data_IF_511762780647
#
_entry.id   IF_511762780647
#
_cell.length_a   1.000
_cell.length_b   1.000
_cell.length_c   1.000
_cell.angle_alpha   90.00
_cell.angle_beta   90.00
_cell.angle_gamma   90.00
#
_symmetry.space_group_name_H-M   'P 1'
#
loop_
_entity.id
_entity.type
_entity.pdbx_description
1 polymer ?
#
# COMPACT_ATOMS: atom_id res chain seq x y z
N UNK A 1 5.18 -14.27 4.98
CA UNK A 1 5.37 -12.35 5.68
C UNK A 1 6.84 -12.23 4.51
N UNK A 2 7.17 -10.45 4.07
CA UNK A 2 8.31 -10.23 3.74
C UNK A 2 8.73 -9.38 4.18
N UNK A 3 10.27 -9.36 4.69
CA UNK A 3 10.73 -8.58 5.78
C UNK A 3 11.91 -7.85 4.60
N UNK A 4 11.90 -6.78 4.58
CA UNK A 4 12.96 -5.85 4.09
C UNK A 4 13.86 -4.79 4.54
N UNK A 5 15.17 -4.93 4.81
CA UNK A 5 15.56 -4.15 5.09
C UNK A 5 16.52 -2.60 4.40
N UNK A 6 16.19 -1.96 5.22
CA UNK A 6 17.24 -0.55 4.76
C UNK A 6 17.85 0.58 5.27
N UNK A 7 18.79 0.82 4.95
CA UNK A 7 19.72 1.77 5.92
C UNK A 7 19.25 3.08 6.59
N UNK A 8 19.09 3.46 7.08
CA UNK A 8 18.72 4.71 7.93
C UNK A 8 18.83 5.71 7.49
N UNK A 9 20.08 6.24 7.08
CA UNK A 9 20.62 7.13 5.97
C UNK A 9 20.26 7.22 4.43
N UNK A 10 19.49 5.84 3.91
CA UNK A 10 18.94 5.61 2.51
C UNK A 10 18.11 6.89 2.16
N UNK A 11 17.09 7.63 2.74
CA UNK A 11 16.84 8.53 2.26
C UNK A 11 17.45 9.66 2.08
N UNK A 12 18.75 10.38 2.88
CA UNK A 12 19.03 11.34 2.85
C UNK A 12 20.06 11.11 1.45
N UNK A 13 20.68 9.57 1.97
CA UNK A 13 21.50 9.64 0.38
C UNK A 13 21.11 9.45 -1.12
N UNK A 14 19.43 9.21 -1.20
CA UNK A 14 18.88 9.38 -2.04
C UNK A 14 18.25 10.88 -2.23
N UNK A 15 17.66 11.69 -1.98
CA UNK A 15 17.21 12.27 -2.12
C UNK A 15 15.73 12.86 -2.30
N UNK A 16 15.39 11.14 -2.00
CA UNK A 16 13.94 11.15 -2.78
C UNK A 16 13.53 10.07 -2.23
N UNK A 17 11.78 9.54 -2.02
CA UNK A 17 11.45 8.46 -2.21
C UNK A 17 12.37 7.08 -2.31
N UNK A 18 12.60 5.88 -1.34
CA UNK A 18 13.26 4.64 -1.35
C UNK A 18 12.79 3.79 -2.80
N UNK A 19 13.79 3.03 -3.03
CA UNK A 19 13.51 2.20 -4.22
C UNK A 19 14.11 0.52 -3.96
N UNK A 20 13.23 -0.44 -4.77
CA UNK A 20 13.76 -1.43 -4.34
C UNK A 20 15.38 -1.99 -4.31
N UNK A 21 16.26 -1.27 -4.89
CA UNK A 21 17.64 -1.41 -5.05
C UNK A 21 18.35 -0.94 -3.72
N UNK A 22 17.50 -0.19 -3.38
CA UNK A 22 17.65 0.74 -1.94
C UNK A 22 17.53 -0.34 -0.73
N UNK A 23 16.80 -1.98 -1.07
CA UNK A 23 15.82 -2.38 -0.17
C UNK A 23 16.89 -3.77 -0.52
N UNK A 24 17.24 -4.63 1.27
CA UNK A 24 17.39 -5.80 0.92
C UNK A 24 16.44 -6.99 1.23
N UNK A 25 15.70 -7.79 1.07
CA UNK A 25 14.93 -8.54 1.29
C UNK A 25 15.85 -10.10 2.35
N UNK A 26 15.34 -9.58 3.40
CA UNK A 26 16.55 -10.31 4.72
C UNK A 26 15.34 -11.61 5.12
N UNK A 27 14.11 -11.47 4.63
CA UNK A 27 13.27 -12.37 5.52
C UNK A 27 12.01 -12.57 3.97
N UNK A 28 11.73 -14.38 4.12
CA UNK A 28 10.62 -14.21 3.43
C UNK A 28 9.83 -15.67 3.64
N UNK A 29 8.73 -15.71 4.01
CA UNK A 29 8.28 -16.80 4.35
C UNK A 29 6.62 -16.80 3.79
N UNK A 30 6.33 -18.51 3.67
CA UNK A 30 5.20 -18.55 2.85
C UNK A 30 4.22 -19.32 3.83
N UNK A 31 3.14 -19.24 4.09
CA UNK A 31 2.28 -19.72 4.99
C UNK A 31 1.51 -19.61 5.21
N UNK A 32 0.60 -20.72 5.78
CA UNK A 32 -1.01 -21.11 5.16
C UNK A 32 -1.92 -20.23 6.12
N UNK A 33 -1.66 -20.15 7.75
CA UNK A 33 -1.97 -19.60 8.38
C UNK A 33 -1.16 -18.49 8.95
N UNK A 34 -1.70 -17.05 9.13
CA UNK A 34 -0.57 -16.40 10.01
C UNK A 34 -1.09 -15.77 10.82
N UNK A 35 -0.74 -16.02 12.35
CA UNK A 35 -1.10 -15.12 13.67
C UNK A 35 0.12 -14.55 14.24
N UNK A 36 0.06 -13.58 15.04
CA UNK A 36 0.65 -13.05 15.60
C UNK A 36 2.28 -13.94 16.33
N UNK A 37 1.34 -15.07 17.20
CA UNK A 37 2.63 -15.87 17.82
C UNK A 37 3.22 -16.65 16.73
N UNK A 38 2.72 -16.84 15.17
CA UNK A 38 3.38 -17.66 14.40
C UNK A 38 4.75 -16.35 13.36
N UNK A 39 4.12 -15.17 13.52
CA UNK A 39 4.89 -13.89 12.97
C UNK A 39 5.95 -13.70 14.08
N UNK A 40 5.83 -13.90 15.33
CA UNK A 40 6.77 -13.90 16.49
C UNK A 40 7.87 -14.86 16.04
N UNK A 41 7.61 -16.14 15.78
CA UNK A 41 8.98 -16.67 15.65
C UNK A 41 9.65 -16.47 14.19
N UNK A 42 8.96 -16.05 13.46
CA UNK A 42 9.05 -15.85 11.81
C UNK A 42 10.34 -14.41 12.05
N UNK A 43 9.92 -13.44 13.03
CA UNK A 43 11.13 -12.38 13.35
C UNK A 43 12.34 -12.81 14.10
N UNK A 44 11.44 -13.76 15.23
CA UNK A 44 13.07 -14.41 15.93
C UNK A 44 13.90 -14.92 14.73
N UNK A 45 13.49 -15.79 13.87
CA UNK A 45 14.43 -16.35 12.64
C UNK A 45 15.26 -15.53 11.84
N UNK A 46 14.27 -14.41 11.16
CA UNK A 46 14.69 -13.73 10.72
C UNK A 46 15.81 -12.81 11.29
N UNK A 47 15.31 -12.37 12.50
CA UNK A 47 16.76 -11.14 13.31
C UNK A 47 17.60 -11.41 13.52
N UNK A 48 17.31 -12.97 13.92
CA UNK A 48 18.72 -14.07 14.74
C UNK A 48 19.52 -13.80 13.38
N UNK A 49 19.20 -14.04 12.50
CA UNK A 49 20.42 -14.06 10.79
C UNK A 49 20.61 -12.92 10.48
N UNK A 50 20.12 -11.78 10.42
CA UNK A 50 20.01 -10.65 9.66
C UNK A 50 20.64 -9.80 10.64
N UNK A 51 20.77 -9.90 11.73
CA UNK A 51 20.50 -8.53 12.98
C UNK A 51 19.23 -8.10 13.28
N UNK A 52 19.33 -7.50 14.52
CA UNK A 52 18.50 -7.08 15.20
C UNK A 52 18.07 -5.28 14.57
N UNK A 53 17.20 -4.80 14.03
CA UNK A 53 16.75 -3.87 13.47
C UNK A 53 16.33 -2.66 14.57
N UNK A 54 17.46 -1.07 14.02
CA UNK A 54 16.85 0.33 14.92
C UNK A 54 15.45 0.29 15.41
N UNK A 55 14.28 0.21 14.31
CA UNK A 55 13.33 0.09 14.59
C UNK A 55 12.48 -0.76 13.28
N UNK A 56 11.66 -0.84 13.35
CA UNK A 56 10.37 -1.78 12.65
C UNK A 56 8.95 -0.29 12.31
N UNK A 57 9.25 -0.27 10.79
CA UNK A 57 8.15 0.30 10.16
C UNK A 57 7.27 -0.90 9.66
N UNK A 58 5.96 -0.66 9.97
CA UNK A 58 4.41 -1.59 9.58
C UNK A 58 3.44 -0.75 9.43
N UNK A 59 2.36 -1.68 8.85
CA UNK A 59 1.22 -0.93 8.74
C UNK A 59 0.00 -1.24 10.09
N UNK A 60 -1.19 -1.15 10.43
CA UNK A 60 -2.07 -1.40 10.81
C UNK A 60 -2.47 -2.39 11.53
N UNK A 61 -2.25 -3.60 10.82
CA UNK A 61 -2.36 -4.80 10.68
C UNK A 61 -3.12 -5.02 12.21
N UNK A 62 -3.72 -5.92 12.73
CA UNK A 62 -3.72 -6.50 14.19
C UNK A 62 -2.81 -7.49 14.54
N UNK A 63 -2.55 -8.91 13.31
CA UNK A 63 -1.42 -10.16 13.55
C UNK A 63 -0.44 -9.62 13.46
N UNK A 64 0.10 -8.60 12.54
CA UNK A 64 1.58 -7.69 12.45
C UNK A 64 1.73 -7.10 13.73
N UNK A 65 0.93 -6.51 13.89
CA UNK A 65 1.09 -5.53 15.61
C UNK A 65 1.35 -6.45 16.43
N UNK A 66 0.11 -7.32 16.59
CA UNK A 66 0.62 -8.24 17.88
C UNK A 66 1.62 -9.17 17.81
N UNK A 67 2.50 -9.75 16.61
CA UNK A 67 4.04 -10.04 16.13
C UNK A 67 4.75 -9.58 16.56
N UNK A 68 5.11 -8.23 15.86
CA UNK A 68 5.86 -7.48 16.53
C UNK A 68 6.11 -6.98 17.68
N UNK A 69 5.17 -6.61 18.18
CA UNK A 69 4.98 -6.57 20.09
C UNK A 69 5.74 -7.46 20.96
N UNK A 70 5.04 -9.02 20.58
CA UNK A 70 5.50 -10.26 21.32
C UNK A 70 6.97 -10.06 20.99
N UNK A 71 7.82 -10.04 19.63
CA UNK A 71 9.21 -9.61 19.37
C UNK A 71 9.61 -8.85 20.03
N UNK A 72 9.27 -7.64 20.30
CA UNK A 72 10.03 -6.73 20.46
C UNK A 72 9.67 -6.83 22.16
N UNK A 73 9.09 -6.97 22.94
CA UNK A 73 9.04 -7.31 24.25
C UNK A 73 10.03 -8.15 24.80
N UNK A 74 10.81 -9.20 23.74
CA UNK A 74 11.49 -10.47 24.52
C UNK A 74 12.79 -9.42 24.13
N UNK A 75 12.96 -8.28 23.69
CA UNK A 75 14.45 -7.77 23.63
C UNK A 75 14.88 -6.95 25.07
N UNK A 76 16.12 -7.55 25.16
CA UNK A 76 16.85 -6.38 26.62
C UNK A 76 16.31 -4.95 26.15
N UNK A 77 16.02 -4.13 25.47
CA UNK A 77 15.50 -3.10 25.19
C UNK A 77 14.58 -3.03 23.81
N UNK A 78 13.43 -2.64 24.43
CA UNK A 78 12.28 -3.02 23.06
C UNK A 78 12.50 -2.26 21.85
N UNK A 79 12.96 -3.03 21.05
CA UNK A 79 12.67 -2.20 19.49
C UNK A 79 11.66 -1.20 18.99
N UNK A 80 11.68 0.13 18.68
CA UNK A 80 10.83 0.80 18.33
C UNK A 80 9.81 0.54 17.33
N UNK A 81 8.56 1.03 17.08
CA UNK A 81 7.77 0.76 16.21
C UNK A 81 7.41 2.10 15.35
N UNK A 82 7.60 2.34 13.86
CA UNK A 82 7.30 3.24 13.06
C UNK A 82 5.67 2.80 12.47
N UNK A 83 4.68 3.88 12.08
CA UNK A 83 3.47 3.46 12.10
C UNK A 83 3.35 3.73 10.69
N UNK A 84 3.15 3.57 9.71
CA UNK A 84 3.14 3.61 8.56
C UNK A 84 1.79 4.62 7.75
N UNK A 85 2.48 6.02 7.69
CA UNK A 85 1.80 7.39 7.95
C UNK A 85 0.82 7.12 6.26
N UNK A 86 0.74 6.62 5.95
CA UNK A 86 -0.61 6.16 4.65
C UNK A 86 -1.18 5.30 5.07
N UNK A 87 -1.16 4.32 5.70
CA UNK A 87 -2.66 3.34 6.11
C UNK A 87 -2.66 4.38 7.64
N UNK A 88 -2.02 5.23 8.50
CA UNK A 88 -3.00 5.68 9.69
C UNK A 88 -3.71 6.95 8.88
N UNK A 89 -2.92 7.68 7.83
CA UNK A 89 -4.23 8.63 7.61
C UNK A 89 -5.08 8.11 6.71
N UNK A 90 -5.15 6.93 6.33
CA UNK A 90 -6.22 6.51 5.57
C UNK A 90 -7.73 6.05 6.37
N UNK A 91 -7.33 5.32 7.46
CA UNK A 91 -7.67 4.84 8.24
C UNK A 91 -8.57 6.68 9.48
N UNK A 92 -7.68 7.30 9.46
CA UNK A 92 -8.63 8.53 9.64
C UNK A 92 -9.75 9.66 8.70
N UNK A 93 -9.02 9.13 7.14
CA UNK A 93 -9.92 9.70 6.27
C UNK A 93 -11.11 8.70 6.66
N UNK A 94 -11.28 7.57 6.56
CA UNK A 94 -12.24 6.55 6.45
C UNK A 94 -13.17 6.86 7.69
N UNK A 95 -12.48 6.93 8.89
CA UNK A 95 -13.33 7.54 10.30
C UNK A 95 -13.70 9.01 10.04
N UNK A 96 -13.33 10.11 9.44
CA UNK A 96 -13.77 11.01 9.00
C UNK A 96 -15.17 10.90 8.04
N UNK A 97 -15.46 10.31 7.16
CA UNK A 97 -16.20 10.76 5.79
C UNK A 97 -17.17 9.03 5.61
N UNK A 98 -16.62 8.00 5.83
CA UNK A 98 -17.40 7.21 5.25
C UNK A 98 -18.74 6.57 5.66
N UNK A 99 -18.77 7.22 6.82
CA UNK A 99 -19.95 6.81 7.54
C UNK A 99 -21.41 7.87 7.34
N UNK A 100 -20.50 9.08 6.93
CA UNK A 100 -21.64 10.14 6.33
C UNK A 100 -22.96 10.07 5.64
N UNK A 101 -23.52 10.23 5.25
CA UNK A 101 -24.58 9.76 4.47
C UNK A 101 -24.37 10.50 3.40
N UNK A 102 -23.80 11.63 3.32
CA UNK A 102 -23.53 12.44 2.25
C UNK A 102 -22.35 11.95 1.11
N UNK A 103 -21.43 11.62 1.63
CA UNK A 103 -20.15 10.65 1.17
C UNK A 103 -21.00 9.18 0.75
N UNK A 104 -21.88 8.46 0.90
CA UNK A 104 -22.25 7.41 0.74
C UNK A 104 -23.32 7.90 -0.77
N UNK A 105 -24.02 8.78 -0.79
CA UNK A 105 -24.79 9.22 -2.05
C UNK A 105 -23.68 9.51 -3.01
N UNK A 106 -22.69 10.66 -2.52
CA UNK A 106 -21.70 11.02 -3.51
C UNK A 106 -21.14 9.53 -4.08
N UNK A 107 -20.45 8.50 -3.44
CA UNK A 107 -19.88 7.56 -4.36
C UNK A 107 -20.53 6.90 -5.06
N UNK A 108 -22.28 6.87 -4.50
CA UNK A 108 -23.08 6.15 -5.55
C UNK A 108 -23.40 6.94 -6.70
N UNK A 109 -23.25 8.17 -6.45
CA UNK A 109 -24.14 8.84 -7.80
C UNK A 109 -22.20 8.78 -8.73
N UNK A 110 -20.77 8.89 -8.02
CA UNK A 110 -20.08 8.34 -8.75
C UNK A 110 -20.06 7.40 -9.39
N UNK A 111 -19.74 6.17 -9.06
CA UNK A 111 -20.53 5.18 -9.35
C UNK A 111 -21.35 4.87 -10.54
N UNK A 112 -22.56 5.39 -10.44
CA UNK A 112 -23.47 5.69 -11.63
C UNK A 112 -23.07 6.28 -12.76
N UNK A 113 -22.73 7.11 -12.33
CA UNK A 113 -22.12 8.16 -13.41
C UNK A 113 -20.76 7.27 -14.39
N UNK A 114 -19.79 6.84 -13.44
CA UNK A 114 -19.13 6.15 -14.12
C UNK A 114 -19.62 5.41 -15.59
N UNK A 115 -20.95 4.30 -14.80
CA UNK A 115 -21.44 3.29 -15.51
C UNK A 115 -22.03 4.20 -16.62
N UNK A 116 -22.73 5.20 -16.88
CA UNK A 116 -23.22 5.43 -17.52
C UNK A 116 -22.70 6.28 -18.50
N UNK A 117 -21.60 6.93 -18.21
CA UNK A 117 -20.01 7.54 -19.41
C UNK A 117 -19.45 6.49 -20.10
N UNK A 118 -19.54 5.32 -19.45
CA UNK A 118 -18.79 4.48 -19.97
C UNK A 118 -19.32 3.56 -21.57
N UNK A 119 -17.90 3.72 -22.22
CA UNK A 119 -18.60 3.21 -23.70
C UNK A 119 -19.33 4.43 -24.42
N UNK A 120 -18.69 5.67 -24.17
CA UNK A 120 -19.67 6.92 -24.56
C UNK A 120 -18.37 8.00 -25.21
N UNK A 121 -18.44 8.84 -25.53
CA UNK A 121 -17.70 9.99 -26.24
C UNK A 121 -17.12 10.96 -24.61
N UNK A 122 -17.81 10.58 -23.95
CA UNK A 122 -17.58 11.83 -22.19
C UNK A 122 -16.81 10.76 -22.02
N UNK A 123 -16.21 9.29 -21.97
CA UNK A 123 -15.30 8.77 -21.37
C UNK A 123 -14.47 9.45 -20.83
N UNK A 124 -13.74 10.09 -21.29
CA UNK A 124 -12.23 10.84 -20.93
C UNK A 124 -12.83 11.23 -19.69
N UNK A 125 -14.07 11.61 -19.33
CA UNK A 125 -14.87 12.57 -17.92
C UNK A 125 -14.72 11.55 -16.74
N UNK A 126 -14.12 10.22 -17.39
CA UNK A 126 -14.39 9.47 -16.05
C UNK A 126 -14.25 9.68 -14.51
N UNK A 127 -14.68 9.12 -13.82
CA UNK A 127 -14.40 9.28 -12.39
C UNK A 127 -12.72 8.62 -12.26
N UNK A 128 -12.02 9.02 -10.88
CA UNK A 128 -11.14 7.51 -10.78
C UNK A 128 -11.99 6.61 -10.40
N UNK A 129 -11.39 4.78 -10.58
CA UNK A 129 -12.04 3.76 -10.35
C UNK A 129 -11.38 3.58 -8.30
N UNK A 130 -12.61 3.48 -8.09
CA UNK A 130 -12.82 3.85 -6.66
C UNK A 130 -12.43 2.13 -6.23
N UNK A 131 -11.20 1.85 -5.67
CA UNK A 131 -10.78 0.34 -5.07
C UNK A 131 -11.75 -0.17 -4.24
N UNK A 132 -12.42 -1.42 -4.10
CA UNK A 132 -13.07 -2.13 -2.54
C UNK A 132 -12.29 -2.10 -1.20
N UNK A 133 -10.90 -2.05 -1.64
CA UNK A 133 -10.35 -2.39 -0.50
C UNK A 133 -8.81 -1.10 -0.23
N UNK A 134 -8.68 -0.44 0.42
CA UNK A 134 -7.41 0.50 0.23
C UNK A 134 -7.85 1.67 -0.14
N UNK A 135 -9.21 1.49 -0.37
CA UNK A 135 -9.83 3.35 -1.22
C UNK A 135 -9.37 4.45 -0.41
N UNK A 136 -9.40 4.54 0.77
CA UNK A 136 -9.07 6.02 1.49
C UNK A 136 -7.20 6.23 1.66
N UNK A 137 -6.56 4.97 0.66
CA UNK A 137 -5.20 5.48 0.27
C UNK A 137 -5.09 6.50 -0.64
N UNK A 138 -5.82 6.41 -1.79
CA UNK A 138 -5.51 6.66 -3.10
C UNK A 138 -6.99 7.69 -3.21
N UNK A 139 -7.51 8.15 -1.86
CA UNK A 139 -8.92 8.78 -2.45
C UNK A 139 -8.69 10.16 -2.87
N UNK A 140 -7.53 10.93 -2.30
CA UNK A 140 -7.25 12.06 -3.35
C UNK A 140 -7.33 12.72 -4.81
N UNK A 141 -7.15 11.49 -5.43
CA UNK A 141 -7.48 11.58 -6.91
C UNK A 141 -9.09 11.99 -7.04
N UNK A 142 -9.86 11.32 -6.54
CA UNK A 142 -11.43 11.62 -6.43
C UNK A 142 -11.71 12.98 -6.39
N UNK A 143 -10.88 13.97 -5.09
CA UNK A 143 -11.52 14.61 -4.67
C UNK A 143 -10.99 15.98 -6.03
N UNK A 144 -9.71 15.76 -6.23
CA UNK A 144 -9.35 16.76 -7.81
C UNK A 144 -10.23 16.21 -8.48
N UNK A 145 -10.54 15.26 -8.75
CA UNK A 145 -11.69 14.74 -9.75
C UNK A 145 -12.99 16.05 -9.52
N UNK A 146 -13.46 15.54 -8.30
CA UNK A 146 -14.62 16.45 -7.79
C UNK A 146 -14.57 17.46 -7.80
N UNK A 147 -13.79 18.49 -7.41
CA UNK A 147 -13.55 19.84 -7.52
C UNK A 147 -13.46 20.30 -8.94
N UNK A 148 -13.05 19.51 -9.51
CA UNK A 148 -12.57 19.98 -11.04
C UNK A 148 -13.89 19.96 -12.04
N UNK A 149 -15.04 18.57 -11.68
CA UNK A 149 -16.15 18.51 -12.16
C UNK A 149 -17.59 19.76 -11.61
N UNK A 150 -16.71 19.82 -10.28
CA UNK A 150 -18.07 21.31 -9.65
C UNK A 150 -17.61 22.39 -10.93
N UNK A 151 -16.57 23.17 -11.00
CA UNK A 151 -16.45 24.16 -12.24
C UNK A 151 -17.06 23.72 -13.65
N UNK A 152 -17.14 22.86 -14.06
CA UNK A 152 -18.00 22.06 -15.35
C UNK A 152 -19.69 22.25 -15.02
N UNK A 153 -19.81 21.70 -13.95
CA UNK A 153 -21.97 22.03 -13.60
C UNK A 153 -21.86 23.26 -12.92
N UNK A 154 -20.82 23.81 -12.79
CA UNK A 154 -21.24 25.84 -12.23
C UNK A 154 -21.74 26.30 -13.12
N UNK A 155 -21.60 26.46 -14.82
CA UNK A 155 -22.89 26.98 -15.86
C UNK A 155 -23.98 26.51 -15.15
N UNK A 156 -24.66 27.87 -15.73
CA UNK A 156 -26.25 28.37 -15.16
C UNK A 156 -26.76 27.95 -16.50
N UNK A 157 -28.06 27.64 -16.07
CA UNK A 157 -29.11 27.50 -17.68
C UNK A 157 -29.38 26.28 -18.01
N UNK A 158 -30.45 25.76 -18.89
CA UNK A 158 -30.36 24.83 -19.71
C UNK A 158 -29.39 24.64 -20.49
N UNK A 159 -29.26 23.43 -20.54
CA UNK A 159 -28.47 22.77 -21.39
C UNK A 159 -28.55 22.62 -22.99
N UNK A 160 -28.17 23.17 -24.07
CA UNK A 160 -28.43 22.75 -24.96
C UNK A 160 -29.20 20.94 -25.26
N UNK A 161 -29.87 20.60 -26.10
CA UNK A 161 -30.33 19.26 -25.81
C UNK A 161 -28.91 18.14 -27.10
N UNK A 162 -28.88 17.24 -26.04
CA UNK A 162 -27.08 16.58 -27.38
C UNK A 162 -26.32 17.02 -26.58
N UNK A 163 -26.00 18.18 -26.16
CA UNK A 163 -24.94 18.44 -25.59
C UNK A 163 -23.98 17.79 -24.56
N UNK A 164 -22.27 18.13 -24.57
CA UNK A 164 -21.99 17.27 -23.58
C UNK A 164 -22.46 16.99 -22.38
N UNK A 165 -22.78 18.89 -21.82
CA UNK A 165 -23.55 19.14 -20.35
C UNK A 165 -24.38 18.78 -20.39
N UNK A 166 -25.42 18.48 -21.28
CA UNK A 166 -26.58 17.53 -20.93
C UNK A 166 -26.33 16.54 -20.77
N UNK A 167 -25.84 15.65 -21.23
CA UNK A 167 -25.43 14.47 -21.07
C UNK A 167 -24.72 14.38 -20.10
N UNK A 168 -23.87 15.06 -19.22
CA UNK A 168 -23.33 15.07 -17.77
C UNK A 168 -23.97 15.45 -16.84
N UNK A 169 -25.01 16.18 -16.88
CA UNK A 169 -26.28 16.45 -16.19
C UNK A 169 -26.68 14.91 -15.85
N UNK A 170 -26.92 14.52 -16.91
CA UNK A 170 -27.85 13.49 -16.73
C UNK A 170 -27.26 12.12 -16.24
N UNK A 171 -26.04 11.98 -16.05
CA UNK A 171 -24.93 11.34 -15.91
C UNK A 171 -24.76 10.99 -14.31
N UNK A 172 -24.80 12.68 -14.04
CA UNK A 172 -24.41 12.66 -12.90
C UNK A 172 -25.41 13.97 -12.24
N UNK A 173 -26.64 13.27 -12.29
CA UNK A 173 -27.90 14.08 -11.85
C UNK A 173 -27.24 14.53 -10.18
N UNK A 174 -28.26 16.19 -10.04
CA UNK A 174 -28.03 16.74 -9.19
C UNK A 174 -26.47 16.65 -7.93
N UNK A 175 -25.85 16.55 -8.66
CA UNK A 175 -24.05 16.78 -7.94
C UNK A 175 -23.82 17.92 -7.73
N UNK A 176 -24.21 18.80 -8.40
CA UNK A 176 -24.39 20.35 -7.09
C UNK A 176 -24.54 20.41 -6.00
N UNK A 177 -25.57 19.60 -5.76
CA UNK A 177 -26.47 19.35 -3.99
C UNK A 177 -25.42 19.16 -3.21
N UNK A 178 -23.98 18.17 -3.38
CA UNK A 178 -22.77 17.81 -2.71
C UNK A 178 -21.79 18.80 -2.60
N UNK A 179 -22.21 20.08 -3.14
CA UNK A 179 -20.77 20.93 -3.53
C UNK A 179 -20.09 21.46 -2.16
N UNK A 180 -20.81 21.72 -1.11
CA UNK A 180 -20.37 22.11 -0.12
C UNK A 180 -18.98 20.99 0.57
N UNK A 181 -20.23 19.55 0.37
CA UNK A 181 -19.24 18.38 1.11
C UNK A 181 -18.17 18.16 0.03
N UNK A 182 -18.65 18.31 -1.27
CA UNK A 182 -17.04 17.91 -2.59
C UNK A 182 -15.72 18.86 -1.96
N UNK A 183 -16.27 19.92 -2.32
CA UNK A 183 -15.11 21.52 -1.37
C UNK A 183 -14.50 21.08 -0.35
N UNK A 184 -15.25 20.57 1.03
CA UNK A 184 -14.17 20.14 1.71
C UNK A 184 -13.29 18.83 1.80
N UNK A 185 -14.48 17.96 0.91
CA UNK A 185 -13.48 16.53 0.82
C UNK A 185 -12.09 16.80 -0.38
N UNK A 186 -12.49 17.91 -0.89
CA UNK A 186 -11.23 17.49 -1.82
C UNK A 186 -9.89 18.60 -1.68
N UNK A 187 -10.43 19.94 -0.54
CA UNK A 187 -9.52 20.37 0.26
C UNK A 187 -8.78 19.82 1.34
N UNK A 188 -9.74 18.98 2.07
CA UNK A 188 -8.60 17.57 3.24
C UNK A 188 -7.91 16.72 2.03
N UNK A 189 -8.67 16.34 1.25
CA UNK A 189 -7.17 15.44 0.61
C UNK A 189 -6.55 15.75 0.02
N UNK A 190 -6.41 17.44 -0.18
CA UNK A 190 -5.31 17.96 -1.28
C UNK A 190 -4.58 17.68 -0.25
N UNK A 191 -4.89 18.78 0.43
CA UNK A 191 -3.64 18.90 1.84
C UNK A 191 -3.13 17.79 2.44
N UNK A 192 -3.64 16.46 2.62
CA UNK A 192 -3.29 15.39 2.78
C UNK A 192 -2.20 14.74 2.06
N UNK A 193 -2.59 14.66 0.88
CA UNK A 193 -2.15 14.69 -0.86
C UNK A 193 -0.28 15.32 -0.21
N UNK A 194 -0.65 16.71 -0.31
CA UNK A 194 0.90 17.25 0.16
C UNK A 194 1.70 16.95 1.23
N UNK A 195 1.31 16.51 2.74
CA UNK A 195 1.76 15.98 3.63
C UNK A 195 2.37 14.47 3.28
N UNK A 196 2.02 14.03 2.22
CA UNK A 196 2.38 12.58 2.02
C UNK A 196 3.46 12.50 1.15
N UNK A 197 3.52 13.47 0.23
CA UNK A 197 4.74 13.85 -1.00
C UNK A 197 5.74 14.04 -0.23
N UNK A 198 5.60 15.41 0.75
CA UNK A 198 6.87 15.44 1.61
C UNK A 198 7.28 13.97 2.47
N UNK A 199 6.42 13.62 3.13
CA UNK A 199 7.17 12.78 3.89
C UNK A 199 7.33 11.76 3.17
N UNK A 200 6.77 11.13 2.11
CA UNK A 200 6.89 9.76 1.70
C UNK A 200 8.45 10.02 0.68
N UNK A 201 8.69 11.29 0.39
CA UNK A 201 9.95 11.11 -0.50
C UNK A 201 11.18 12.34 0.43
N UNK A 202 10.78 12.95 1.46
CA UNK A 202 11.95 13.46 2.33
C UNK A 202 12.24 12.81 3.48
N UNK A 203 11.05 11.96 4.19
CA UNK A 203 11.03 11.31 5.35
C UNK A 203 10.89 12.52 6.44
N UNK A 204 10.56 12.33 7.68
CA UNK A 204 10.57 13.00 9.10
C UNK A 204 11.37 13.29 9.59
N UNK A 205 11.63 14.83 9.77
CA UNK A 205 12.73 15.35 10.17
C UNK A 205 12.29 17.18 11.11
N UNK A 206 13.34 17.81 11.63
CA UNK A 206 13.13 18.88 11.93
C UNK A 206 11.88 20.05 10.98
N UNK A 207 13.00 19.89 9.94
CA UNK A 207 12.54 20.49 8.94
C UNK A 207 10.85 20.11 7.86
N UNK A 208 10.73 19.20 7.70
CA UNK A 208 9.52 18.41 7.18
C UNK A 208 8.16 18.29 8.37
N UNK A 209 8.57 17.66 9.47
CA UNK A 209 7.57 17.97 11.00
C UNK A 209 7.45 19.58 10.73
N UNK A 210 7.86 20.96 10.85
CA UNK A 210 7.01 21.98 10.97
C UNK A 210 6.57 22.43 9.82
N UNK A 211 6.74 22.06 8.26
CA UNK A 211 6.34 22.31 7.25
C UNK A 211 4.85 21.42 7.26
N UNK A 212 5.05 20.10 7.44
CA UNK A 212 3.23 19.04 7.88
C UNK A 212 2.93 19.53 8.94
N UNK A 213 2.84 20.08 9.81
CA UNK A 213 2.35 20.70 11.01
C UNK A 213 1.93 22.14 10.62
N UNK A 214 2.52 22.67 9.38
CA UNK A 214 1.45 23.94 9.41
C UNK A 214 0.57 23.53 7.99
N UNK A 215 0.91 22.65 7.51
CA UNK A 215 -0.23 22.44 6.43
C UNK A 215 -1.24 21.62 7.55
N UNK A 216 -1.32 21.07 8.15
CA UNK A 216 -2.10 20.59 9.04
C UNK A 216 -3.42 21.49 9.58
N UNK A 217 -2.47 22.69 10.03
CA UNK A 217 -3.15 23.94 10.23
C UNK A 217 -4.81 24.50 9.75
N UNK A 218 -4.19 23.89 8.08
CA UNK A 218 -5.12 24.53 7.36
C UNK A 218 -5.89 23.14 7.10
N UNK A 219 -6.41 22.09 7.90
CA UNK A 219 -7.72 21.43 7.92
C UNK A 219 -8.34 21.85 8.96
N UNK A 220 -9.55 21.72 8.74
CA UNK A 220 -10.93 22.16 9.59
C UNK A 220 -10.87 21.98 11.03
N UNK A 221 -11.60 22.64 11.84
CA UNK A 221 -10.52 22.49 13.33
C UNK A 221 -11.35 21.62 14.20
N UNK A 222 -12.43 20.59 13.64
CA UNK A 222 -13.16 19.64 14.32
C UNK A 222 -12.69 18.10 13.26
N UNK A 223 -11.51 18.34 13.00
CA UNK A 223 -11.24 17.17 11.62
C UNK A 223 -10.38 16.34 12.73
N UNK A 224 -11.53 14.60 12.39
CA UNK A 224 -10.50 13.71 12.82
C UNK A 224 -9.01 13.27 12.00
N UNK A 225 -8.99 13.91 10.85
CA UNK A 225 -7.85 13.67 9.86
C UNK A 225 -6.80 14.74 10.47
N UNK A 226 -6.84 16.04 10.83
CA UNK A 226 -5.81 16.89 11.52
C UNK A 226 -5.51 16.14 12.79
N UNK A 227 -6.47 15.99 13.61
CA UNK A 227 -5.83 15.53 15.05
C UNK A 227 -5.22 14.40 15.08
N UNK A 228 -5.44 13.47 14.06
CA UNK A 228 -4.48 12.16 13.80
C UNK A 228 -2.90 13.00 13.38
N UNK A 229 -3.33 13.12 12.21
CA UNK A 229 -2.02 13.30 11.66
C UNK A 229 -1.04 14.60 12.42
N UNK A 230 -2.00 15.35 13.39
CA UNK A 230 -0.95 16.21 14.41
C UNK A 230 -0.38 15.22 15.36
N UNK A 231 -1.36 14.54 16.04
CA UNK A 231 -0.80 12.98 16.94
C UNK A 231 0.00 12.62 16.26
N UNK A 232 0.39 12.07 15.14
CA UNK A 232 1.47 10.83 14.50
C UNK A 232 2.11 11.76 14.24
N UNK A 233 2.83 13.07 13.84
CA UNK A 233 3.86 14.11 13.68
C UNK A 233 4.45 13.88 14.89
N UNK A 234 3.94 14.51 15.76
CA UNK A 234 4.52 14.54 17.40
C UNK A 234 5.49 13.17 18.03
N UNK A 235 4.34 12.10 18.57
CA UNK A 235 4.58 11.09 18.53
C UNK A 235 6.00 10.22 17.94
N UNK A 236 6.03 10.41 16.49
CA UNK A 236 7.00 10.30 15.12
C UNK A 236 8.24 11.24 15.05
N UNK A 237 8.13 12.37 15.17
CA UNK A 237 9.52 12.77 15.41
C UNK A 237 9.61 13.38 16.76
N UNK A 238 9.46 12.32 18.34
CA UNK A 238 9.46 12.39 19.16
C UNK A 238 10.79 11.14 19.09
N UNK A 239 10.44 10.25 18.51
CA UNK A 239 10.96 9.43 18.00
C UNK A 239 12.12 9.23 16.86
N UNK A 240 11.88 9.68 15.98
CA UNK A 240 13.16 10.10 15.20
C UNK A 240 14.15 11.26 16.05
N UNK A 241 14.25 11.76 16.78
CA UNK A 241 15.12 12.32 17.22
C UNK A 241 15.79 11.36 18.40
N UNK A 242 15.51 10.33 18.72
CA UNK A 242 15.70 9.16 19.54
C UNK A 242 16.78 8.12 18.72
N UNK A 243 16.33 8.11 17.61
CA UNK A 243 16.74 7.10 16.33
C UNK A 243 18.11 7.23 15.86
N UNK A 244 17.67 8.69 15.11
CA UNK A 244 18.95 8.60 13.96
C UNK A 244 18.59 10.56 14.00
N UNK A 245 19.99 10.71 13.68
CA UNK A 245 20.24 12.13 12.85
C UNK A 245 19.49 12.75 11.57
N UNK A 246 19.35 11.41 10.62
CA UNK A 246 18.93 11.40 9.45
C UNK A 246 17.44 11.39 9.26
N UNK A 247 16.54 11.81 8.20
CA UNK A 247 15.31 12.13 8.12
C UNK A 247 14.62 10.38 8.37
N UNK A 248 13.61 10.35 9.03
CA UNK A 248 13.22 9.26 9.61
C UNK A 248 12.11 8.87 8.50
N UNK A 249 12.24 7.53 7.56
CA UNK A 249 11.63 6.85 6.85
C UNK A 249 9.99 6.49 7.50
N UNK A 250 8.84 6.82 7.11
CA UNK A 250 7.80 6.75 7.13
C UNK A 250 6.89 6.36 7.00
N UNK A 251 7.34 5.37 5.69
CA UNK A 251 6.28 4.48 4.88
C UNK A 251 6.76 3.45 4.64
N UNK A 252 5.62 2.17 4.50
CA UNK A 252 6.06 0.58 3.83
C UNK A 252 5.38 0.48 2.50
N UNK A 253 4.91 1.66 1.67
CA UNK A 253 4.49 1.48 -0.08
C UNK A 253 5.76 1.14 -0.71
N UNK A 254 7.15 0.78 -0.06
CA UNK A 254 7.91 0.22 -0.74
C UNK A 254 7.32 -1.43 -1.12
N UNK A 255 7.11 -2.26 -0.10
CA UNK A 255 6.23 -3.08 0.00
C UNK A 255 5.49 -3.87 -1.67
N UNK A 256 4.50 -2.50 -1.23
CA UNK A 256 3.43 -2.70 -2.28
C UNK A 256 3.68 -2.28 -3.44
N UNK A 257 4.97 -1.46 -3.72
CA UNK A 257 5.77 -1.65 -5.07
C UNK A 257 6.17 -2.83 -5.34
N UNK A 258 7.25 -3.69 -4.32
CA UNK A 258 7.54 -5.17 -4.47
C UNK A 258 6.76 -5.93 -5.03
N UNK A 259 5.06 -5.76 -4.04
CA UNK A 259 4.08 -7.15 -4.72
C UNK A 259 3.35 -6.86 -6.16
N UNK A 260 3.67 -5.15 -6.28
CA UNK A 260 2.78 -4.71 -7.67
C UNK A 260 4.16 -4.94 -8.86
N UNK A 261 5.19 -5.00 -8.79
CA UNK A 261 6.30 -5.67 -9.53
C UNK A 261 6.08 -6.90 -9.72
N UNK A 262 6.16 -7.92 -8.65
CA UNK A 262 5.98 -9.13 -8.60
C UNK A 262 4.73 -9.58 -9.64
N UNK A 263 3.40 -9.17 -9.29
CA UNK A 263 2.15 -9.38 -9.77
C UNK A 263 2.38 -8.97 -11.16
N UNK A 264 3.27 -7.88 -11.85
CA UNK A 264 3.32 -7.72 -13.04
C UNK A 264 4.04 -9.00 -14.07
N UNK A 265 5.13 -9.35 -13.01
CA UNK A 265 5.87 -10.42 -13.81
C UNK A 265 5.26 -11.71 -13.88
N UNK A 266 4.24 -12.19 -12.91
CA UNK A 266 3.54 -13.41 -12.72
C UNK A 266 2.47 -13.32 -13.96
N UNK A 267 1.78 -12.29 -14.10
CA UNK A 267 1.02 -11.42 -15.21
C UNK A 267 1.29 -12.14 -16.48
N UNK A 268 2.17 -12.17 -16.96
CA UNK A 268 2.90 -12.75 -17.78
C UNK A 268 2.81 -14.16 -18.01
N UNK A 269 3.05 -14.98 -16.66
CA UNK A 269 2.78 -16.93 -16.84
C UNK A 269 1.22 -17.04 -17.27
N UNK A 270 1.17 -17.77 -18.03
CA UNK A 270 -0.57 -18.87 -18.32
C UNK A 270 -0.64 -19.34 -17.03
N UNK A 271 0.51 -19.16 -16.50
CA UNK A 271 0.01 -20.37 -14.72
C UNK A 271 0.41 -19.04 -13.16
N UNK A 272 -0.43 -18.66 -12.84
CA UNK A 272 -0.22 -17.74 -11.90
C UNK A 272 -0.54 -18.43 -10.43
N UNK A 273 0.80 -19.52 -10.60
CA UNK A 273 0.56 -20.25 -8.68
C UNK A 273 1.99 -19.77 -7.91
N UNK A 274 1.72 -19.36 -6.66
CA UNK A 274 2.75 -19.27 -5.89
C UNK A 274 3.38 -20.46 -5.03
N UNK A 275 4.05 -20.57 -6.38
CA UNK A 275 5.55 -22.45 -6.49
C UNK A 275 6.97 -21.29 -5.77
N UNK A 276 7.76 -21.56 -6.33
CA UNK A 276 9.59 -21.25 -6.75
C UNK A 276 9.09 -19.81 -7.24
N UNK A 277 8.48 -19.26 -8.21
CA UNK A 277 8.41 -17.86 -8.41
C UNK A 277 8.34 -16.78 -7.55
N UNK A 278 7.67 -17.64 -6.49
CA UNK A 278 8.06 -16.29 -4.49
C UNK A 278 9.20 -16.41 -4.52
N UNK A 279 10.14 -16.57 -5.25
CA UNK A 279 11.74 -16.61 -4.78
C UNK A 279 11.96 -15.12 -5.99
N UNK A 280 11.14 -14.67 -6.68
CA UNK A 280 11.06 -13.50 -7.35
C UNK A 280 11.55 -12.44 -6.44
N UNK A 281 10.66 -12.41 -5.53
CA UNK A 281 10.36 -11.34 -4.25
C UNK A 281 12.22 -10.93 -4.08
N UNK A 282 12.54 -11.61 -3.80
CA UNK A 282 13.78 -10.97 -2.78
C UNK A 282 15.03 -11.03 -4.20
N UNK A 283 14.64 -11.33 -4.75
CA UNK A 283 15.60 -11.05 -6.47
C UNK A 283 15.49 -9.69 -6.95
N UNK A 284 13.92 -9.24 -6.72
CA UNK A 284 13.57 -7.54 -6.86
C UNK A 284 13.86 -6.60 -6.03
N UNK A 285 14.54 -6.94 -5.33
CA UNK A 285 15.38 -5.96 -3.88
C UNK A 285 16.85 -6.34 -4.42
N UNK A 286 18.05 -5.24 -4.02
CA UNK A 286 19.15 -4.41 -4.05
C UNK A 286 19.17 -4.41 -5.40
N UNK A 287 20.55 -3.75 -6.11
CA UNK A 287 21.20 -3.59 -7.05
C UNK A 287 22.01 -4.90 -7.53
N UNK A 288 21.06 -5.22 -8.47
CA UNK A 288 21.29 -6.39 -9.86
C UNK A 288 23.04 -5.97 -10.55
N UNK A 289 24.08 -6.23 -9.94
CA UNK A 289 25.44 -5.82 -10.80
C UNK A 289 25.79 -7.07 -11.26
N UNK A 290 26.05 -7.13 -12.33
CA UNK A 290 26.88 -8.74 -12.49
C UNK A 290 27.69 -9.44 -12.28
N UNK A 291 28.39 -9.07 -11.44
CA UNK A 291 29.18 -9.45 -10.39
C UNK A 291 28.44 -10.27 -8.84
N UNK A 292 27.31 -9.45 -8.73
CA UNK A 292 26.44 -9.55 -7.49
C UNK A 292 25.57 -11.16 -8.18
N UNK A 293 25.29 -10.73 -9.22
CA UNK A 293 24.45 -12.06 -10.27
C UNK A 293 25.61 -13.47 -10.43
N UNK A 294 26.84 -13.23 -10.66
CA UNK A 294 27.60 -14.26 -10.79
C UNK A 294 27.80 -14.81 -9.40
N UNK A 295 28.06 -14.28 -8.50
CA UNK A 295 28.16 -14.54 -6.84
C UNK A 295 27.36 -15.92 -6.75
N UNK A 296 25.85 -14.91 -6.94
CA UNK A 296 24.60 -15.25 -6.25
C UNK A 296 24.36 -17.10 -7.22
N UNK A 297 24.90 -17.56 -8.57
CA UNK A 297 24.96 -17.70 -9.05
C UNK A 297 25.54 -19.23 -8.78
N UNK A 298 26.86 -18.84 -8.71
CA UNK A 298 27.98 -19.38 -8.38
C UNK A 298 27.85 -20.41 -6.40
N UNK A 299 26.98 -19.56 -5.43
CA UNK A 299 26.45 -19.97 -4.33
C UNK A 299 25.30 -20.67 -4.16
N UNK A 300 24.40 -20.91 -5.29
CA UNK A 300 23.05 -21.34 -4.89
C UNK A 300 22.96 -22.52 -6.12
N UNK A 301 22.94 -23.78 -5.76
CA UNK A 301 22.54 -24.80 -7.32
C UNK A 301 21.37 -24.66 -7.42
N UNK A 302 20.71 -25.65 -8.01
CA UNK A 302 19.73 -26.22 -8.32
C UNK A 302 18.75 -27.31 -7.18
N UNK A 303 19.86 -27.51 -6.36
CA UNK A 303 19.46 -28.62 -5.43
C UNK A 303 19.01 -27.84 -4.08
N UNK A 304 19.53 -26.67 -4.03
CA UNK A 304 19.33 -25.90 -2.84
C UNK A 304 17.97 -25.12 -2.89
N UNK A 305 17.97 -25.12 -4.31
CA UNK A 305 16.53 -24.19 -4.48
C UNK A 305 15.35 -25.18 -4.67
N UNK A 306 15.05 -26.44 -5.28
CA UNK A 306 14.52 -28.04 -4.31
C UNK A 306 14.27 -27.82 -3.38
N UNK A 307 15.41 -28.37 -2.35
CA UNK A 307 15.57 -28.47 -0.97
C UNK A 307 14.58 -27.06 -0.44
N UNK A 308 15.11 -26.06 -0.88
CA UNK A 308 14.35 -24.72 -0.21
C UNK A 308 12.89 -24.93 -0.80
N UNK A 309 12.05 -25.46 -1.85
CA UNK A 309 10.63 -25.32 -2.01
C UNK A 309 9.83 -26.47 -1.22
N UNK A 310 10.79 -27.47 -1.37
CA UNK A 310 9.97 -28.72 -0.50
C UNK A 310 9.97 -28.21 0.79
N UNK A 311 11.08 -27.51 1.62
CA UNK A 311 10.69 -27.24 2.82
C UNK A 311 9.69 -25.93 3.17
N UNK A 312 9.96 -24.92 2.79
CA UNK A 312 8.72 -23.45 2.56
C UNK A 312 7.95 -23.73 1.66
N UNK A 313 7.47 -24.75 0.79
CA UNK A 313 6.08 -24.13 -0.33
C UNK A 313 5.15 -25.67 0.29
N UNK A 314 4.33 -25.45 0.26
CA UNK A 314 2.96 -26.00 0.91
C UNK A 314 2.54 -26.56 -0.07
N UNK A 315 1.65 -27.59 -0.06
CA UNK A 315 1.01 -28.40 -1.10
C UNK A 315 0.15 -27.56 -2.22
N UNK A 316 0.79 -26.94 -3.05
CA UNK A 316 -0.25 -25.74 -3.68
C UNK A 316 -1.71 -26.24 -4.25
N UNK A 317 -2.73 -25.53 -4.49
CA UNK A 317 -3.67 -25.77 -5.27
C UNK A 317 -3.37 -26.87 -6.43
N UNK A 318 -2.07 -25.99 -7.31
CA UNK A 318 -2.10 -27.07 -8.51
C UNK A 318 -1.20 -28.11 -8.46
N UNK A 319 -0.55 -28.02 -7.15
CA UNK A 319 -0.32 -29.71 -7.15
C UNK A 319 -1.27 -30.61 -6.63
N UNK A 320 -2.33 -29.98 -5.33
CA UNK A 320 -3.93 -31.02 -5.44
C UNK A 320 -4.44 -31.18 -6.92
N UNK A 321 -4.54 -30.25 -7.77
CA UNK A 321 -5.26 -30.35 -9.15
C UNK A 321 -5.04 -31.28 -9.97
N UNK A 322 -3.35 -31.25 -10.34
CA UNK A 322 -2.70 -32.33 -10.87
C UNK A 322 -2.41 -34.09 -9.94
N UNK A 323 -2.97 -34.09 -8.68
CA UNK A 323 -3.13 -35.34 -7.98
C UNK A 323 -4.23 -35.81 -8.32
N UNK A 324 -5.35 -35.25 -8.00
CA UNK A 324 -6.73 -34.89 -8.36
C UNK A 324 -6.87 -35.81 -10.08
N UNK A 325 -6.65 -34.58 -10.96
CA UNK A 325 -6.34 -35.22 -12.62
C UNK A 325 -5.97 -36.86 -12.97
N UNK A 326 -4.31 -36.91 -12.29
CA UNK A 326 -3.67 -38.30 -12.47
C UNK A 326 -4.08 -39.35 -11.76
N UNK A 327 -4.69 -39.01 -10.70
CA UNK A 327 -5.30 -40.43 -9.86
C UNK A 327 -6.36 -40.67 -10.89
N UNK A 328 -7.24 -40.12 -11.08
CA UNK A 328 -8.53 -40.52 -12.67
C UNK A 328 -7.89 -41.30 -13.89
N UNK A 329 -7.03 -40.36 -14.02
CA UNK A 329 -6.62 -41.17 -15.07
C UNK A 329 -5.59 -42.27 -15.06
N UNK A 330 -5.11 -42.73 -13.70
CA UNK A 330 -4.79 -43.80 -13.23
C UNK A 330 -5.83 -44.99 -13.25
N UNK A 331 -7.13 -44.81 -13.21
CA UNK A 331 -8.02 -45.15 -12.63
C UNK A 331 -8.66 -45.99 -13.71
N UNK A 332 -8.40 -45.30 -14.95
CA UNK A 332 -9.16 -45.23 -15.87
C UNK A 332 -8.30 -46.21 -17.09
N UNK A 333 -6.62 -46.76 -16.84
CA UNK A 333 -5.94 -47.39 -17.50
C UNK A 333 -6.29 -48.85 -16.94
N UNK A 334 -6.98 -48.80 -15.84
CA UNK A 334 -6.85 -50.38 -15.44
C UNK A 334 -7.83 -51.42 -15.87
N UNK A 335 -8.31 -51.18 -16.73
CA UNK A 335 -9.49 -52.25 -17.21
C UNK A 335 -9.12 -52.04 -18.68
N UNK A 336 -8.36 -52.38 -19.24
CA UNK A 336 -8.06 -53.41 -21.00
C UNK A 336 -7.22 -54.68 -20.44
#
# INVERSE_FOLDING_TARGET
MVVLRVEVDTLSKRGAAVRLEDCECIGLTISEKVTGDTLYLEFEEIFNRAGKPLAIIKDRDATLNKGVRLWSNQQEVPVPTIDDIGHTIATALKAQFEKLDIYKRFTALISHGAKCMRQTELAFLMPPKLRSKGRFQSIGKLGEWAEKMLHVFAVEGQAEEGSQLAKLRKAFPHFSQSKDFIMRFASTTKIISQVMEILKNNGLDKTTYKRCFELSRKLPRNSKVKKCLQTWLKNHFALQKKLTPHPLLVSSDIIESLFGNFKHIIERSPQADMNRTVLLIPALCGKLTGSAVTQALRQTSQADIKAWEKKHISYTVRKKRHAFFNKNASQNTGNT
#
